data_IF_064448788109
#
_entry.id   IF_064448788109
#
_cell.length_a   1.000
_cell.length_b   1.000
_cell.length_c   1.000
_cell.angle_alpha   90.00
_cell.angle_beta   90.00
_cell.angle_gamma   90.00
#
_symmetry.space_group_name_H-M   'P 1'
#
loop_
_entity.id
_entity.type
_entity.pdbx_description
1 polymer ?
#
# COMPACT_ATOMS: atom_id res chain seq x y z
N UNK A 1 -24.53 1.64 1.85
CA UNK A 1 -25.08 0.41 0.58
C UNK A 1 -23.45 -1.18 0.83
N UNK A 2 -24.40 -2.22 0.44
CA UNK A 2 -23.19 -3.27 0.19
C UNK A 2 -22.99 -3.71 -0.99
N UNK A 3 -22.42 -4.36 -1.40
CA UNK A 3 -21.71 -4.69 -2.45
C UNK A 3 -20.68 -5.82 -2.53
N UNK A 4 -20.96 -6.62 -3.31
CA UNK A 4 -20.50 -8.48 -3.09
C UNK A 4 -19.69 -8.53 -5.04
N UNK A 5 -18.12 -8.54 -4.18
CA UNK A 5 -16.95 -8.77 -5.27
C UNK A 5 -16.29 -10.38 -4.93
N UNK A 6 -16.03 -11.04 -6.00
CA UNK A 6 -14.70 -12.15 -5.92
C UNK A 6 -16.02 -12.83 -4.76
N UNK A 7 -16.91 -13.37 -4.33
CA UNK A 7 -17.80 -13.64 -3.35
C UNK A 7 -17.54 -13.01 -1.89
N UNK A 8 -16.83 -11.75 -1.58
CA UNK A 8 -16.59 -10.97 -0.53
C UNK A 8 -17.65 -9.87 -0.57
N UNK A 9 -17.88 -9.47 0.27
CA UNK A 9 -18.67 -8.47 1.13
C UNK A 9 -18.33 -7.25 1.46
N UNK A 10 -18.50 -6.15 0.58
CA UNK A 10 -17.73 -3.97 1.07
C UNK A 10 -19.26 -3.40 1.39
N UNK A 11 -19.01 -2.97 2.31
CA UNK A 11 -19.69 -1.57 2.20
C UNK A 11 -19.02 -0.60 1.90
N UNK A 12 -19.99 0.43 1.06
CA UNK A 12 -20.09 1.68 0.98
C UNK A 12 -20.70 2.58 1.59
N UNK A 13 -20.34 3.49 1.75
CA UNK A 13 -20.86 4.67 1.98
C UNK A 13 -20.49 6.21 1.57
N UNK A 14 -20.82 7.24 1.98
CA UNK A 14 -20.37 8.54 0.94
C UNK A 14 -21.23 9.20 0.18
N UNK A 15 -21.96 8.22 -0.50
CA UNK A 15 -22.86 8.23 -1.86
C UNK A 15 -24.16 8.88 -1.30
N UNK A 16 -24.79 9.72 -2.02
CA UNK A 16 -26.38 10.44 -2.25
C UNK A 16 -26.82 8.98 -2.05
N UNK A 17 -28.25 9.35 -0.99
CA UNK A 17 -28.53 10.85 -0.32
C UNK A 17 -27.91 10.24 0.72
N UNK A 18 -26.74 9.71 0.99
CA UNK A 18 -26.37 9.99 2.47
C UNK A 18 -24.96 11.16 2.00
N UNK A 19 -24.72 11.14 3.85
CA UNK A 19 -23.39 12.21 3.66
C UNK A 19 -22.25 11.87 2.84
N UNK A 20 -21.18 12.56 2.36
CA UNK A 20 -20.20 12.66 2.06
C UNK A 20 -19.49 11.69 3.00
N UNK A 21 -18.32 11.24 3.36
CA UNK A 21 -17.64 10.51 4.13
C UNK A 21 -16.23 12.10 4.04
N UNK A 22 -15.80 11.91 5.08
CA UNK A 22 -14.32 12.65 5.40
C UNK A 22 -13.27 12.41 4.71
N UNK A 23 -12.63 13.74 3.81
CA UNK A 23 -11.61 13.25 3.02
C UNK A 23 -10.34 13.29 4.01
N UNK A 24 -9.69 12.57 3.70
CA UNK A 24 -8.36 12.13 4.63
C UNK A 24 -6.95 12.49 4.53
N UNK A 25 -6.80 13.40 4.66
CA UNK A 25 -5.24 14.02 4.72
C UNK A 25 -4.63 12.94 3.99
N UNK A 26 -3.78 13.33 2.99
CA UNK A 26 -3.03 12.66 2.31
C UNK A 26 -1.59 13.02 3.00
N UNK A 27 -0.69 11.80 3.54
CA UNK A 27 1.07 11.90 3.35
C UNK A 27 1.77 11.54 2.30
N UNK A 28 1.29 11.27 1.68
CA UNK A 28 2.00 10.57 -0.01
C UNK A 28 0.93 10.99 -1.38
N UNK A 29 1.67 11.09 -2.30
CA UNK A 29 0.83 11.77 -3.63
C UNK A 29 1.23 11.10 -4.48
N UNK A 30 0.61 10.20 -5.47
CA UNK A 30 1.27 9.57 -6.63
C UNK A 30 0.73 9.69 -8.03
N UNK A 31 1.29 10.49 -8.93
CA UNK A 31 0.72 11.02 -10.23
C UNK A 31 -0.53 11.98 -10.09
N UNK A 32 -0.56 12.68 -8.93
CA UNK A 32 -1.08 13.38 -8.61
C UNK A 32 -0.64 15.26 -8.56
N UNK A 33 -0.78 16.38 -8.79
CA UNK A 33 -0.14 17.62 -8.36
C UNK A 33 0.23 17.59 -6.92
N UNK A 34 0.94 18.11 -6.20
CA UNK A 34 1.36 18.67 -4.63
C UNK A 34 -0.10 18.97 -4.07
N UNK A 35 -0.85 20.15 -5.70
CA UNK A 35 -1.75 20.62 -4.46
C UNK A 35 -2.97 19.79 -5.29
N UNK A 36 -4.12 19.57 -4.75
CA UNK A 36 -5.39 19.03 -5.24
C UNK A 36 -6.21 20.16 -5.20
N UNK A 37 -6.16 21.22 -5.91
CA UNK A 37 -6.62 22.50 -6.16
C UNK A 37 -7.85 22.84 -4.81
N UNK A 38 -8.64 24.15 -4.87
CA UNK A 38 -9.51 24.98 -4.32
C UNK A 38 -10.88 23.91 -3.83
N UNK A 39 -11.01 22.65 -4.58
CA UNK A 39 -12.32 21.87 -4.44
C UNK A 39 -12.75 21.36 -3.04
N UNK A 40 -13.65 21.59 -3.08
CA UNK A 40 -14.80 20.93 -2.01
C UNK A 40 -14.74 19.35 -2.67
N UNK A 41 -14.27 18.37 -1.90
CA UNK A 41 -13.81 16.99 -2.78
C UNK A 41 -14.86 16.68 -1.74
N UNK A 42 -15.58 15.34 -2.05
CA UNK A 42 -16.68 14.31 -1.85
C UNK A 42 -15.83 12.73 -1.48
N UNK A 43 -16.21 12.51 -0.48
CA UNK A 43 -15.44 11.06 -0.47
C UNK A 43 -16.51 10.02 -0.49
N UNK A 44 -16.26 8.84 -0.83
CA UNK A 44 -16.78 7.75 -0.40
C UNK A 44 -15.75 6.55 -0.11
N UNK A 45 -16.14 5.60 0.83
CA UNK A 45 -15.69 4.83 1.46
C UNK A 45 -15.87 3.39 1.21
N UNK A 46 -15.24 2.77 0.75
CA UNK A 46 -14.99 1.13 0.55
C UNK A 46 -14.62 0.58 1.30
N UNK A 47 -15.36 -0.34 2.34
CA UNK A 47 -14.88 -0.99 3.37
C UNK A 47 -14.85 -2.24 3.15
N UNK A 48 -14.34 -3.24 3.77
CA UNK A 48 -14.67 -4.95 4.25
C UNK A 48 -15.92 -4.90 5.00
N UNK A 49 -16.85 -5.56 4.49
CA UNK A 49 -18.05 -5.56 5.39
C UNK A 49 -17.98 -6.00 6.90
N UNK A 50 -18.75 -6.52 7.71
CA UNK A 50 -18.76 -6.82 9.07
C UNK A 50 -18.04 -8.53 9.59
N UNK A 51 -18.66 -9.02 8.55
CA UNK A 51 -18.32 -10.59 8.73
C UNK A 51 -16.88 -10.68 7.51
N UNK A 52 -16.24 -9.61 7.59
CA UNK A 52 -14.65 -10.21 7.01
C UNK A 52 -13.71 -9.17 7.03
N UNK A 53 -14.56 -8.47 8.33
CA UNK A 53 -13.66 -7.25 8.98
C UNK A 53 -12.08 -7.95 9.52
N UNK A 54 -12.19 -9.40 10.08
CA UNK A 54 -11.29 -9.91 10.52
C UNK A 54 -10.61 -10.38 9.94
N UNK A 55 -10.91 -10.82 8.97
CA UNK A 55 -10.10 -11.29 7.59
C UNK A 55 -9.78 -10.00 6.60
N UNK A 56 -9.51 -8.94 7.25
CA UNK A 56 -9.15 -7.97 6.41
C UNK A 56 -7.30 -7.53 6.08
N UNK A 57 -6.68 -8.41 7.11
CA UNK A 57 -5.26 -8.43 6.59
C UNK A 57 -5.41 -9.72 5.57
N UNK A 58 -6.37 -10.14 5.30
CA UNK A 58 -5.74 -11.40 4.03
C UNK A 58 -5.45 -10.61 2.85
N UNK A 59 -4.75 -11.05 2.10
CA UNK A 59 -3.80 -10.66 0.89
C UNK A 59 -5.44 -11.17 -0.31
N UNK A 60 -6.37 -12.00 -0.30
CA UNK A 60 -7.40 -12.27 -1.24
C UNK A 60 -8.35 -10.95 -0.75
N UNK A 61 -8.56 -10.17 0.28
CA UNK A 61 -9.29 -9.41 0.76
C UNK A 61 -8.94 -7.70 0.69
N UNK A 62 -7.65 -7.48 0.74
CA UNK A 62 -6.97 -6.63 0.52
C UNK A 62 -6.59 -6.15 -1.29
N UNK A 63 -6.24 -7.39 -2.00
CA UNK A 63 -6.66 -7.17 -3.55
C UNK A 63 -7.87 -7.26 -3.83
N UNK A 64 -8.97 -7.31 -3.54
CA UNK A 64 -9.96 -7.27 -3.95
C UNK A 64 -10.90 -5.89 -3.55
N UNK A 65 -10.46 -5.44 -2.21
CA UNK A 65 -10.32 -3.81 -2.19
C UNK A 65 -10.10 -3.01 -2.81
N UNK A 66 -8.56 -3.06 -3.03
CA UNK A 66 -8.04 -2.80 -4.21
C UNK A 66 -7.98 -2.53 -5.75
N UNK A 67 -8.89 -3.70 -6.28
CA UNK A 67 -9.62 -3.64 -7.64
C UNK A 67 -11.20 -3.25 -7.68
N UNK A 68 -11.74 -3.65 -6.20
CA UNK A 68 -12.62 -2.41 -6.67
C UNK A 68 -12.66 -1.02 -6.41
N UNK A 69 -11.84 -1.00 -6.00
CA UNK A 69 -11.07 0.89 -5.70
C UNK A 69 -10.89 1.12 -7.57
N UNK A 70 -9.73 0.49 -8.26
CA UNK A 70 -9.27 0.68 -9.67
C UNK A 70 -10.55 0.58 -10.12
N UNK A 71 -11.62 -0.22 -10.22
CA UNK A 71 -13.23 -0.17 -11.00
C UNK A 71 -13.88 1.08 -10.58
N UNK A 72 -13.96 1.83 -8.98
CA UNK A 72 -14.52 2.99 -8.84
C UNK A 72 -13.92 4.19 -9.59
N UNK A 73 -12.17 3.88 -9.74
CA UNK A 73 -11.69 5.05 -10.19
C UNK A 73 -12.37 5.48 -11.51
N UNK A 74 -12.65 4.83 -12.45
CA UNK A 74 -13.71 5.00 -13.64
C UNK A 74 -14.65 5.82 -13.81
N UNK A 75 -14.89 6.00 -12.42
CA UNK A 75 -16.49 7.07 -12.47
C UNK A 75 -16.15 8.51 -12.72
N UNK A 76 -16.75 8.80 -13.64
CA UNK A 76 -16.59 10.11 -14.14
C UNK A 76 -16.11 11.34 -12.63
N UNK A 77 -15.89 12.09 -12.99
CA UNK A 77 -15.44 13.04 -11.51
C UNK A 77 -14.62 12.46 -11.05
N UNK A 78 -14.02 11.49 -10.81
CA UNK A 78 -13.14 11.10 -9.70
C UNK A 78 -11.72 11.51 -9.69
N UNK A 79 -11.02 12.42 -8.50
CA UNK A 79 -9.83 13.16 -8.76
C UNK A 79 -8.85 12.52 -8.30
N UNK A 80 -8.62 11.44 -7.17
CA UNK A 80 -7.79 10.40 -6.42
C UNK A 80 -8.84 9.45 -5.87
N UNK A 81 -7.91 8.28 -5.87
CA UNK A 81 -8.00 7.21 -5.00
C UNK A 81 -7.14 7.27 -3.74
N UNK A 82 -8.08 7.44 -2.38
CA UNK A 82 -6.94 7.15 -1.24
C UNK A 82 -7.27 5.81 -1.00
N UNK A 83 -5.75 5.74 -0.58
CA UNK A 83 -5.20 4.59 0.29
C UNK A 83 -5.01 4.44 1.73
N UNK A 84 -6.23 3.99 2.77
CA UNK A 84 -6.00 4.87 4.16
C UNK A 84 -4.62 4.11 4.43
N UNK A 85 -4.28 2.65 4.70
CA UNK A 85 -2.95 2.28 5.57
C UNK A 85 -1.63 2.65 4.86
N UNK A 86 -1.95 3.11 3.82
CA UNK A 86 -0.41 4.05 3.29
C UNK A 86 -0.52 5.47 3.36
N UNK A 87 -1.83 5.89 4.12
CA UNK A 87 -1.89 6.97 4.08
C UNK A 87 -1.83 7.92 2.65
N UNK A 88 -1.71 7.41 1.35
CA UNK A 88 -1.87 7.58 0.11
C UNK A 88 -2.90 8.31 -0.69
N UNK A 89 -2.50 9.29 -1.85
CA UNK A 89 -3.18 9.63 -2.42
C UNK A 89 -2.74 8.89 -3.70
N UNK A 90 -3.30 8.84 -4.83
CA UNK A 90 -3.16 8.32 -6.37
C UNK A 90 -3.97 8.72 -7.19
N UNK A 91 -3.54 9.61 -8.20
CA UNK A 91 -4.63 9.40 -9.27
C UNK A 91 -5.51 8.49 -10.05
N UNK A 92 -6.39 8.59 -10.30
CA UNK A 92 -6.99 7.29 -10.89
C UNK A 92 -6.76 6.51 -12.14
N UNK A 93 -6.08 7.01 -12.68
CA UNK A 93 -4.84 6.78 -13.81
C UNK A 93 -3.76 5.98 -12.89
N UNK A 94 -3.47 6.04 -12.52
CA UNK A 94 -2.24 5.54 -11.42
C UNK A 94 -2.51 4.50 -11.13
N UNK A 95 -3.59 4.72 -9.99
CA UNK A 95 -4.04 3.46 -9.16
C UNK A 95 -4.32 2.55 -10.05
N UNK A 96 -5.24 2.51 -10.82
CA UNK A 96 -5.97 1.89 -11.77
C UNK A 96 -4.97 0.79 -12.65
N UNK A 97 -4.10 1.61 -13.23
CA UNK A 97 -2.84 0.60 -13.80
C UNK A 97 -1.93 -0.15 -12.91
N UNK A 98 -1.33 0.59 -11.77
CA UNK A 98 -0.95 0.03 -10.93
C UNK A 98 -1.72 -1.58 -10.48
N UNK A 99 -2.74 -1.52 -10.12
CA UNK A 99 -3.62 -2.53 -9.20
C UNK A 99 -3.97 -3.59 -10.46
N UNK A 100 -4.34 -3.05 -11.71
CA UNK A 100 -4.83 -4.16 -12.55
C UNK A 100 -3.59 -5.49 -13.02
N UNK A 101 -2.27 -4.66 -13.21
CA UNK A 101 -1.20 -5.04 -13.05
C UNK A 101 -1.29 -6.27 -12.28
N UNK A 102 -1.38 -5.74 -10.89
CA UNK A 102 -0.85 -6.67 -9.95
C UNK A 102 -2.10 -7.54 -9.78
N UNK A 103 -3.03 -7.24 -10.05
CA UNK A 103 -4.58 -8.36 -9.97
C UNK A 103 -3.64 -9.55 -11.38
N UNK A 104 -3.16 -9.04 -12.16
CA UNK A 104 -3.21 -9.48 -12.91
C UNK A 104 -2.07 -10.65 -13.08
N UNK A 105 -1.65 -10.69 -11.55
CA UNK A 105 -0.17 -11.63 -11.74
C UNK A 105 1.42 -10.39 -11.75
N UNK A 106 1.29 -9.30 -11.97
CA UNK A 106 2.36 -8.43 -11.43
C UNK A 106 2.67 -7.94 -10.53
N UNK A 107 3.82 -7.42 -10.27
CA UNK A 107 4.54 -6.58 -9.20
C UNK A 107 3.30 -6.27 -8.26
N UNK A 108 3.59 -6.25 -7.26
CA UNK A 108 3.33 -5.43 -5.83
C UNK A 108 3.37 -3.52 -6.13
N UNK A 109 1.68 -2.98 -6.72
CA UNK A 109 2.05 -1.60 -6.46
C UNK A 109 2.17 -0.55 -4.95
N UNK A 110 3.46 -0.96 -4.94
CA UNK A 110 4.22 -0.50 -3.56
C UNK A 110 4.41 1.45 -3.45
N UNK A 111 3.80 1.59 -4.59
CA UNK A 111 3.89 3.54 -4.47
C UNK A 111 2.44 3.70 -4.94
N UNK A 112 1.07 3.55 -3.71
CA UNK A 112 -0.26 3.02 -3.81
C UNK A 112 -0.39 2.61 -2.73
N UNK A 113 -0.78 1.43 -2.79
CA UNK A 113 -1.25 0.48 -2.07
C UNK A 113 -0.14 0.08 -0.25
N UNK A 114 1.11 0.63 -0.93
CA UNK A 114 2.34 1.05 0.22
C UNK A 114 2.43 2.60 0.10
N UNK A 115 3.45 3.06 0.97
CA UNK A 115 4.43 4.02 0.78
C UNK A 115 5.75 3.60 1.04
N UNK A 116 6.86 4.66 0.82
CA UNK A 116 8.11 4.79 1.37
C UNK A 116 8.39 6.35 2.07
N UNK A 117 9.22 6.01 2.98
CA UNK A 117 9.11 7.47 3.71
C UNK A 117 10.74 7.65 4.06
N UNK A 118 11.52 8.58 4.36
CA UNK A 118 12.93 8.58 4.82
C UNK A 118 12.69 8.69 6.42
N UNK A 119 13.38 8.22 7.08
CA UNK A 119 13.53 8.33 8.62
C UNK A 119 14.98 9.07 9.05
N UNK A 120 14.81 9.81 10.24
CA UNK A 120 15.88 10.99 10.70
C UNK A 120 17.20 10.20 11.13
N UNK A 121 17.33 8.84 10.91
CA UNK A 121 18.58 8.41 11.05
C UNK A 121 19.28 8.01 9.58
N UNK A 122 18.57 8.28 8.89
CA UNK A 122 18.97 8.47 7.26
C UNK A 122 18.55 6.58 6.54
N UNK A 123 17.77 6.10 7.29
CA UNK A 123 16.73 5.02 6.70
C UNK A 123 15.75 5.35 6.02
N UNK A 124 15.11 4.02 5.69
CA UNK A 124 13.53 4.57 4.76
C UNK A 124 12.76 3.37 5.64
N UNK A 125 11.74 3.70 5.70
CA UNK A 125 10.67 2.47 6.17
C UNK A 125 9.70 2.17 5.50
N UNK A 126 8.66 1.46 5.13
CA UNK A 126 7.52 1.25 4.47
C UNK A 126 6.35 1.86 5.50
N UNK A 127 5.04 2.40 4.91
CA UNK A 127 4.23 2.34 5.92
C UNK A 127 2.83 1.75 4.88
N UNK A 128 1.90 1.41 5.62
CA UNK A 128 0.62 0.68 5.13
C UNK A 128 1.08 -0.97 4.34
N UNK A 129 2.54 -1.39 4.39
CA UNK A 129 2.90 -3.06 3.76
C UNK A 129 1.96 -3.73 5.18
N UNK A 130 2.13 -3.15 6.49
CA UNK A 130 1.42 -4.34 7.41
C UNK A 130 0.04 -4.74 6.86
N UNK A 131 -0.43 -4.18 6.05
CA UNK A 131 -1.73 -4.36 5.41
C UNK A 131 -1.89 -6.01 5.02
N UNK A 132 -0.87 -6.24 3.95
CA UNK A 132 -0.54 -7.12 3.69
C UNK A 132 0.33 -8.25 4.00
N UNK A 133 1.30 -8.03 4.68
CA UNK A 133 2.23 -8.85 5.10
C UNK A 133 2.29 -8.75 6.58
N UNK A 134 1.93 -8.14 7.24
CA UNK A 134 1.24 -7.51 9.01
C UNK A 134 2.41 -6.99 9.69
N UNK A 135 3.62 -6.98 8.51
CA UNK A 135 4.93 -6.30 8.93
C UNK A 135 5.43 -4.97 7.91
N UNK A 136 5.98 -3.80 8.49
CA UNK A 136 6.38 -2.62 7.76
C UNK A 136 7.82 -2.98 7.40
N UNK A 137 8.69 -2.90 6.12
CA UNK A 137 9.83 -2.87 6.34
C UNK A 137 10.55 -1.96 6.56
N UNK A 138 12.34 -1.95 7.00
CA UNK A 138 12.67 -0.72 7.53
C UNK A 138 14.33 -0.83 6.76
N UNK A 139 14.79 -0.18 5.88
CA UNK A 139 16.43 -0.52 4.95
C UNK A 139 17.30 0.89 6.32
N UNK A 140 18.08 -0.36 6.90
CA UNK A 140 19.13 0.62 7.44
C UNK A 140 19.94 1.67 6.14
N UNK A 141 20.70 2.63 7.06
CA UNK A 141 21.23 3.82 5.89
C UNK A 141 21.80 3.96 5.10
N UNK A 142 22.57 3.13 5.43
CA UNK A 142 23.49 2.47 4.13
C UNK A 142 23.08 1.75 2.57
N UNK A 143 21.89 1.35 3.33
CA UNK A 143 20.95 1.02 2.04
C UNK A 143 20.20 1.76 1.34
N UNK A 144 19.69 2.94 2.40
CA UNK A 144 19.23 4.07 1.90
C UNK A 144 20.14 5.36 1.46
N UNK A 145 21.39 5.15 0.99
CA UNK A 145 22.60 6.38 0.94
C UNK A 145 21.87 7.09 -0.41
N UNK A 146 21.73 6.03 -1.49
CA UNK A 146 21.34 6.77 -2.46
C UNK A 146 19.54 6.68 -2.47
N UNK A 147 19.01 7.69 -2.45
CA UNK A 147 17.62 7.42 -1.66
C UNK A 147 16.64 6.81 -3.27
N UNK A 148 16.90 6.64 -4.44
CA UNK A 148 16.30 5.84 -5.46
C UNK A 148 16.85 4.55 -5.18
N UNK A 149 18.03 3.92 -5.72
CA UNK A 149 18.35 3.15 -5.30
C UNK A 149 17.57 2.27 -4.10
N UNK A 150 18.01 2.50 -3.07
CA UNK A 150 17.51 2.06 -1.55
C UNK A 150 15.19 2.31 -1.69
N UNK A 151 14.83 3.30 -2.43
CA UNK A 151 13.71 2.66 -2.91
C UNK A 151 13.37 2.06 -3.91
N UNK A 152 14.03 1.77 -4.83
CA UNK A 152 14.28 0.39 -5.78
C UNK A 152 14.06 -1.07 -5.00
N UNK A 153 15.44 -0.71 -4.37
CA UNK A 153 15.37 -2.03 -3.52
C UNK A 153 13.85 -2.41 -2.64
N UNK A 154 13.60 -1.38 -1.80
CA UNK A 154 12.19 -1.44 -0.94
C UNK A 154 11.32 -1.66 -1.35
N UNK A 155 10.69 -1.21 -2.89
CA UNK A 155 9.51 -1.80 -3.64
C UNK A 155 9.91 -3.26 -4.22
N UNK A 156 11.21 -3.82 -4.42
CA UNK A 156 11.61 -4.96 -4.43
C UNK A 156 11.25 -5.91 -3.69
N UNK A 157 11.54 -5.60 -2.25
CA UNK A 157 11.59 -6.06 -0.93
C UNK A 157 9.90 -5.98 -0.13
N UNK A 158 8.79 -5.12 -0.58
CA UNK A 158 7.73 -5.59 -0.15
C UNK A 158 7.08 -6.00 -1.68
N UNK A 159 7.54 -6.24 -2.63
CA UNK A 159 6.91 -7.23 -3.62
C UNK A 159 6.92 -8.30 -2.87
N UNK A 160 8.53 -9.35 -2.57
CA UNK A 160 8.05 -10.39 -2.42
C UNK A 160 8.32 -10.70 -0.79
N UNK A 161 7.88 -9.75 0.12
CA UNK A 161 7.22 -9.90 1.36
C UNK A 161 5.55 -9.83 1.25
N UNK A 162 5.13 -9.55 0.13
CA UNK A 162 3.58 -9.79 -0.69
C UNK A 162 3.44 -10.76 -0.86
N UNK A 163 4.44 -11.58 -1.92
CA UNK A 163 4.69 -12.90 -2.33
C UNK A 163 4.20 -14.13 -1.19
N UNK A 164 5.60 -13.73 -0.01
CA UNK A 164 5.88 -14.85 0.91
C UNK A 164 4.69 -14.86 1.97
N UNK A 165 4.14 -13.31 2.63
CA UNK A 165 3.90 -13.35 3.74
C UNK A 165 4.66 -12.83 4.91
N UNK A 166 4.16 -12.72 6.20
CA UNK A 166 5.15 -12.67 7.10
C UNK A 166 6.45 -13.12 7.09
N UNK A 167 7.51 -12.38 7.59
CA UNK A 167 9.17 -12.71 7.78
C UNK A 167 9.13 -13.43 9.31
N UNK A 168 9.42 -14.59 9.94
CA UNK A 168 9.44 -15.42 10.90
C UNK A 168 10.45 -15.32 11.73
N UNK A 169 11.19 -15.90 11.01
CA UNK A 169 13.07 -15.73 11.25
C UNK A 169 13.95 -14.70 10.95
N UNK A 170 15.20 -14.37 11.03
CA UNK A 170 15.95 -14.10 10.33
C UNK A 170 16.77 -14.72 9.11
N UNK A 171 16.40 -14.25 7.76
CA UNK A 171 16.91 -14.69 6.43
C UNK A 171 18.33 -13.79 6.13
N UNK A 172 18.82 -14.62 5.19
CA UNK A 172 19.76 -13.97 3.75
C UNK A 172 19.34 -13.94 2.75
N UNK A 173 18.95 -13.24 1.78
CA UNK A 173 18.76 -13.38 0.72
C UNK A 173 19.70 -12.96 -0.32
N UNK A 174 20.09 -12.51 -1.77
CA UNK A 174 20.75 -11.72 -2.40
C UNK A 174 19.79 -10.69 -2.59
N UNK A 175 20.72 -9.38 -2.86
CA UNK A 175 20.40 -8.16 -3.12
C UNK A 175 20.61 -7.84 -4.47
N UNK A 176 19.64 -6.91 -5.39
CA UNK A 176 20.05 -7.12 -6.91
C UNK A 176 21.47 -6.61 -7.48
N UNK A 177 22.85 -6.00 -6.94
CA UNK A 177 23.68 -5.83 -7.09
C UNK A 177 24.46 -7.08 -6.69
N UNK A 178 23.79 -8.31 -6.57
CA UNK A 178 24.50 -9.38 -5.49
C UNK A 178 25.31 -9.33 -4.05
N UNK A 179 24.74 -8.15 -3.79
CA UNK A 179 25.45 -8.26 -1.71
C UNK A 179 24.46 -9.26 -1.17
N UNK A 180 25.10 -9.20 -0.08
CA UNK A 180 24.37 -10.12 0.83
C UNK A 180 23.32 -9.05 2.14
N UNK A 181 21.95 -9.40 1.93
CA UNK A 181 20.93 -8.56 2.50
C UNK A 181 20.45 -9.31 3.36
N UNK A 182 20.87 -8.97 4.86
CA UNK A 182 20.44 -9.59 6.20
C UNK A 182 19.09 -9.05 6.26
N UNK A 183 17.56 -9.36 6.31
CA UNK A 183 16.49 -9.75 6.60
C UNK A 183 16.17 -9.92 8.10
N UNK A 184 15.84 -9.19 9.07
CA UNK A 184 15.51 -9.66 10.36
C UNK A 184 14.30 -9.32 11.05
N UNK A 185 13.73 -9.88 11.71
CA UNK A 185 12.27 -9.32 12.08
C UNK A 185 12.41 -8.91 13.99
N UNK A 186 11.66 -7.48 13.83
CA UNK A 186 11.99 -6.70 15.15
C UNK A 186 11.56 -7.45 16.48
N UNK A 187 12.09 -7.20 17.34
CA UNK A 187 11.25 -8.25 18.56
C UNK A 187 9.86 -7.95 18.88
N UNK A 188 8.86 -7.00 18.33
CA UNK A 188 7.69 -6.86 18.60
C UNK A 188 7.36 -7.63 16.92
N UNK A 189 7.61 -8.09 16.21
CA UNK A 189 7.23 -8.83 15.08
C UNK A 189 6.86 -7.60 14.00
N UNK A 190 6.71 -6.48 14.17
CA UNK A 190 6.07 -5.77 13.63
C UNK A 190 6.99 -4.84 12.62
N UNK A 191 8.37 -4.58 12.07
CA UNK A 191 8.60 -4.48 11.27
C UNK A 191 10.24 -5.62 10.90
N UNK A 192 10.34 -5.65 9.33
CA UNK A 192 11.26 -6.48 8.91
C UNK A 192 12.63 -5.78 8.67
N UNK A 193 13.80 -5.43 9.68
CA UNK A 193 15.19 -4.83 9.63
C UNK A 193 15.88 -5.03 8.67
N UNK A 194 16.14 -4.48 7.57
CA UNK A 194 17.09 -4.62 6.32
C UNK A 194 18.44 -3.76 6.01
N UNK A 195 19.55 -4.77 5.91
CA UNK A 195 21.17 -4.17 6.19
C UNK A 195 21.71 -5.01 5.56
N UNK A 196 23.23 -4.64 5.40
CA UNK A 196 23.96 -5.48 3.96
C UNK A 196 24.61 -6.80 5.53
N UNK A 197 25.04 -8.02 4.76
CA UNK A 197 25.38 -8.89 5.11
C UNK A 197 26.98 -8.94 5.82
#
# INVERSE_FOLDING_TARGET
>A
MEIVANGLCFDISGLSPGESEPVTSAAHLFGLPNEIGDSHLEAILIRPGPHIAAARLMLPVARCLAGLGASFALLPGVQAVAWHSARSWSSPEHFRSSVLRWIDGGVFPGLGLAALLPLQDGGMASEGLSLFTGQEIRLAPELASDRRQGAQLAVRLMHWLVERGNLAEREEISGPESEQLILEPSSDRKVVEVRKG
#
